data_IF_016761874898
#
_entry.id   IF_016761874898
#
_cell.length_a   1.000
_cell.length_b   1.000
_cell.length_c   1.000
_cell.angle_alpha   90.00
_cell.angle_beta   90.00
_cell.angle_gamma   90.00
#
_symmetry.space_group_name_H-M   'P 1'
#
loop_
_entity.id
_entity.type
_entity.pdbx_description
1 polymer ?
#
# COMPACT_ATOMS: atom_id res chain seq x y z
N UNK A 1 20.98 12.15 15.19
CA UNK A 1 20.12 12.28 14.27
C UNK A 1 18.54 12.96 14.34
N UNK A 2 17.46 11.42 15.21
CA UNK A 2 15.87 11.88 14.98
C UNK A 2 15.88 12.75 16.30
N UNK A 3 16.47 12.95 17.64
CA UNK A 3 16.33 13.76 18.44
C UNK A 3 16.16 15.56 17.48
N UNK A 4 17.36 15.78 16.76
CA UNK A 4 17.16 16.92 16.04
C UNK A 4 16.09 17.27 15.28
N UNK A 5 16.12 16.35 14.57
CA UNK A 5 15.15 16.36 13.50
C UNK A 5 13.46 16.68 14.32
N UNK A 6 13.21 15.80 15.36
CA UNK A 6 12.39 16.41 16.36
C UNK A 6 12.33 17.56 16.81
N UNK A 7 13.53 17.96 17.34
CA UNK A 7 13.34 19.66 17.71
C UNK A 7 13.62 20.56 16.22
N UNK A 8 13.70 20.55 15.54
CA UNK A 8 13.71 21.55 14.97
C UNK A 8 12.36 21.50 14.59
N UNK A 9 11.17 20.42 14.27
CA UNK A 9 9.50 20.41 13.69
C UNK A 9 9.15 20.74 15.28
N UNK A 10 9.59 20.91 16.30
CA UNK A 10 9.05 20.60 18.14
C UNK A 10 7.72 22.10 18.50
N UNK A 11 7.68 23.08 17.59
CA UNK A 11 6.51 23.57 17.54
C UNK A 11 5.24 23.63 16.90
N UNK A 12 5.96 22.59 15.83
CA UNK A 12 4.85 22.50 14.78
C UNK A 12 4.23 21.38 15.04
N UNK A 13 4.82 20.21 15.97
CA UNK A 13 4.35 19.38 16.05
C UNK A 13 3.22 19.54 17.59
N UNK A 14 3.82 20.57 18.21
CA UNK A 14 3.21 20.41 20.06
C UNK A 14 1.87 21.33 19.46
N UNK A 15 1.78 22.52 18.47
CA UNK A 15 0.83 23.09 18.07
C UNK A 15 -0.14 22.05 17.26
N UNK A 16 0.41 21.48 16.33
CA UNK A 16 -0.65 20.16 15.76
C UNK A 16 -1.26 19.21 16.76
N UNK A 17 -0.24 18.58 17.89
CA UNK A 17 -0.83 18.00 18.72
C UNK A 17 -1.93 18.35 19.81
N UNK A 18 -1.86 19.99 20.22
CA UNK A 18 -2.59 20.49 20.95
C UNK A 18 -4.08 20.58 19.92
N UNK A 19 -3.59 21.26 19.05
CA UNK A 19 -5.04 21.20 17.94
C UNK A 19 -5.87 20.57 17.64
N UNK A 20 -5.00 19.30 17.04
CA UNK A 20 -5.86 17.82 17.41
C UNK A 20 -7.08 17.13 18.21
N UNK A 21 -6.80 18.27 19.33
CA UNK A 21 -7.53 17.33 20.64
C UNK A 21 -9.26 18.48 20.51
N UNK A 22 -9.15 19.32 19.77
CA UNK A 22 -10.32 20.27 19.05
C UNK A 22 -10.60 19.83 17.43
N UNK A 23 -10.09 19.24 17.03
CA UNK A 23 -10.33 18.71 15.59
C UNK A 23 -11.06 17.58 15.56
N UNK A 24 -11.64 16.96 14.35
CA UNK A 24 -12.52 15.96 14.04
C UNK A 24 -11.89 14.79 14.61
N UNK A 25 -10.40 15.22 14.94
CA UNK A 25 -9.46 13.48 15.22
C UNK A 25 -9.22 13.44 17.34
N UNK A 26 -10.32 15.01 17.79
CA UNK A 26 -10.35 14.30 18.70
C UNK A 26 -11.79 14.09 19.58
N UNK A 27 -12.13 13.65 20.92
CA UNK A 27 -13.10 13.11 20.82
C UNK A 27 -14.76 13.95 20.47
N UNK A 28 -14.82 12.99 20.19
CA UNK A 28 -16.70 14.09 19.85
C UNK A 28 -17.71 13.93 21.11
N UNK A 29 -18.14 15.27 20.98
CA UNK A 29 -18.89 15.39 22.21
C UNK A 29 -20.45 15.39 21.89
N UNK A 30 -20.46 15.27 20.61
CA UNK A 30 -22.37 15.05 19.91
C UNK A 30 -22.56 13.24 20.25
N UNK A 31 -23.36 13.36 20.64
CA UNK A 31 -23.85 12.01 20.33
C UNK A 31 -24.03 11.16 18.76
N UNK A 32 -22.92 9.89 18.79
CA UNK A 32 -23.20 9.44 17.62
C UNK A 32 -24.13 8.12 17.51
N UNK A 33 -24.71 8.46 16.34
CA UNK A 33 -25.96 6.91 16.15
C UNK A 33 -25.46 5.62 16.22
N UNK A 34 -24.46 5.78 15.90
CA UNK A 34 -23.73 4.25 15.77
C UNK A 34 -22.66 3.54 16.16
N UNK A 35 -22.82 3.53 17.68
CA UNK A 35 -21.62 3.02 18.60
C UNK A 35 -20.34 2.46 18.20
N UNK A 36 -20.91 0.88 17.11
CA UNK A 36 -19.84 0.26 16.99
C UNK A 36 -18.81 0.77 15.83
N UNK A 37 -19.34 1.92 15.29
CA UNK A 37 -18.44 2.34 14.35
C UNK A 37 -17.10 3.86 14.67
N UNK A 38 -17.21 3.69 16.12
CA UNK A 38 -16.77 4.50 17.24
C UNK A 38 -15.36 4.08 17.53
N UNK A 39 -14.23 5.09 17.46
CA UNK A 39 -12.94 4.34 17.78
C UNK A 39 -12.82 4.95 19.35
N UNK A 40 -11.79 4.38 20.22
CA UNK A 40 -11.60 5.38 21.81
C UNK A 40 -11.38 6.46 21.93
N UNK A 41 -10.86 7.10 20.71
CA UNK A 41 -9.86 8.52 20.70
C UNK A 41 -9.60 9.20 19.53
N UNK A 42 -10.34 8.90 18.40
CA UNK A 42 -10.32 9.15 16.98
C UNK A 42 -11.36 9.37 15.87
N UNK A 43 -11.13 8.95 14.93
CA UNK A 43 -11.93 9.32 13.77
C UNK A 43 -12.98 7.42 13.73
N UNK A 44 -14.00 7.91 13.12
CA UNK A 44 -14.90 6.57 13.31
C UNK A 44 -14.00 5.62 12.11
N UNK A 45 -14.65 4.22 12.27
CA UNK A 45 -13.76 3.26 11.79
C UNK A 45 -13.91 3.32 10.58
N UNK A 46 -14.91 3.67 9.89
CA UNK A 46 -15.43 3.45 8.06
C UNK A 46 -14.07 4.71 7.56
N UNK A 47 -14.56 5.47 8.40
CA UNK A 47 -13.88 6.82 8.21
C UNK A 47 -12.65 6.70 7.95
N UNK A 48 -11.66 6.37 8.64
CA UNK A 48 -10.43 5.42 8.80
C UNK A 48 -10.19 4.62 7.38
N UNK A 49 -11.11 3.75 7.46
CA UNK A 49 -10.86 2.35 6.39
C UNK A 49 -11.55 2.74 5.29
N UNK A 50 -11.74 4.02 4.88
CA UNK A 50 -12.13 4.18 3.56
C UNK A 50 -11.82 3.92 2.83
N UNK A 51 -10.28 4.23 2.47
CA UNK A 51 -9.21 4.17 1.28
C UNK A 51 -8.44 2.47 1.94
N UNK A 52 -8.97 1.16 2.06
CA UNK A 52 -8.57 0.32 2.31
C UNK A 52 -8.10 -0.29 0.81
N UNK A 53 -6.82 -0.89 0.54
CA UNK A 53 -6.09 -1.53 -0.69
C UNK A 53 -7.11 -2.91 -0.50
N UNK A 54 -7.20 -3.19 -1.84
CA UNK A 54 -8.01 -4.73 -1.96
C UNK A 54 -6.94 -5.68 -1.83
N UNK A 55 -7.63 -7.14 -1.20
CA UNK A 55 -6.38 -7.94 -0.74
C UNK A 55 -5.87 -8.55 -2.19
N UNK A 56 -7.02 -8.61 -3.56
CA UNK A 56 -6.73 -8.81 -4.57
C UNK A 56 -5.86 -7.96 -5.16
N UNK A 57 -5.81 -6.71 -5.13
CA UNK A 57 -5.36 -5.25 -5.13
C UNK A 57 -3.93 -5.53 -5.13
N UNK A 58 -2.96 -6.12 -3.72
CA UNK A 58 -2.24 -6.63 -3.48
C UNK A 58 -1.33 -7.18 -4.77
N UNK A 59 -1.91 -7.89 -5.57
CA UNK A 59 -1.13 -8.49 -7.10
C UNK A 59 -0.91 -6.92 -7.80
N UNK A 60 -1.12 -5.85 -7.86
CA UNK A 60 -0.28 -4.51 -8.38
C UNK A 60 0.85 -4.56 -8.15
N UNK A 61 1.29 -5.17 -6.72
CA UNK A 61 2.77 -4.77 -6.54
C UNK A 61 3.86 -5.42 -7.39
N UNK A 62 3.45 -6.52 -7.96
CA UNK A 62 3.75 -7.80 -9.56
C UNK A 62 3.43 -7.20 -10.66
N UNK A 63 2.37 -6.95 -10.50
CA UNK A 63 1.43 -6.79 -12.31
C UNK A 63 0.77 -4.91 -12.04
N UNK A 64 1.97 -4.71 -12.97
CA UNK A 64 0.97 -3.17 -12.72
C UNK A 64 -0.43 -3.14 -13.31
N UNK A 65 -1.22 -2.36 -13.49
CA UNK A 65 -2.37 -2.32 -13.73
C UNK A 65 -3.09 -3.21 -13.23
N UNK A 66 -3.12 -4.25 -12.75
CA UNK A 66 -4.19 -5.57 -12.20
C UNK A 66 -5.18 -5.19 -12.29
N UNK A 67 -5.72 -4.04 -11.35
CA UNK A 67 -6.92 -3.24 -11.21
C UNK A 67 -6.99 -2.36 -11.81
N UNK A 68 -6.51 -2.35 -12.63
CA UNK A 68 -6.77 -0.93 -13.86
C UNK A 68 -5.46 -0.10 -13.42
N UNK A 69 -5.49 1.52 -14.07
CA UNK A 69 -4.49 2.57 -13.53
C UNK A 69 -5.39 3.69 -12.23
N UNK A 70 -4.89 5.03 -12.68
CA UNK A 70 -5.81 5.93 -11.73
C UNK A 70 -7.21 5.98 -12.09
N UNK A 71 -8.17 6.65 -11.35
CA UNK A 71 -9.22 7.38 -11.43
C UNK A 71 -9.20 7.88 -12.23
N UNK A 72 -8.91 7.38 -13.55
CA UNK A 72 -9.26 8.84 -15.04
C UNK A 72 -9.99 8.00 -15.26
N UNK A 73 -11.24 9.11 -16.27
CA UNK A 73 -12.37 8.46 -17.91
C UNK A 73 -11.09 7.76 -17.89
N UNK A 74 -11.72 6.15 -19.00
CA UNK A 74 -11.12 5.49 -19.97
C UNK A 74 -11.18 6.11 -21.25
N UNK A 75 -11.68 7.15 -21.59
CA UNK A 75 -11.42 8.44 -22.93
C UNK A 75 -9.58 8.89 -23.02
N UNK A 76 -9.41 9.23 -21.55
CA UNK A 76 -8.27 9.28 -21.91
C UNK A 76 -7.25 8.24 -22.13
N UNK A 77 -7.38 6.88 -21.98
CA UNK A 77 -6.20 5.81 -22.03
C UNK A 77 -6.62 5.73 -23.63
N UNK A 78 -5.32 6.08 -24.79
CA UNK A 78 -5.69 6.34 -25.92
C UNK A 78 -5.42 4.43 -26.48
N UNK A 79 -4.51 3.92 -25.83
CA UNK A 79 -4.34 2.11 -26.42
C UNK A 79 -5.67 1.85 -25.93
N UNK A 80 -6.60 1.99 -25.03
CA UNK A 80 -8.41 1.40 -25.06
C UNK A 80 -8.90 2.38 -26.04
N UNK A 81 -9.17 3.28 -26.09
CA UNK A 81 -9.70 3.53 -27.15
C UNK A 81 -9.69 3.45 -28.25
N UNK A 82 -8.40 3.02 -28.93
CA UNK A 82 -8.20 2.62 -30.28
C UNK A 82 -8.35 1.34 -30.25
N UNK A 83 -9.15 0.49 -28.96
CA UNK A 83 -9.55 -0.88 -28.95
C UNK A 83 -10.87 -0.77 -29.30
N UNK A 84 -11.74 0.62 -28.72
CA UNK A 84 -13.10 0.35 -28.53
C UNK A 84 -13.75 0.06 -29.68
N UNK A 85 -14.75 -0.05 -29.26
CA UNK A 85 -16.27 -0.43 -30.29
C UNK A 85 -16.54 0.72 -31.02
N UNK A 86 -16.10 0.98 -32.35
CA UNK A 86 -16.46 2.25 -32.72
C UNK A 86 -17.91 2.61 -33.02
N UNK A 87 -19.01 1.54 -33.05
CA UNK A 87 -20.59 1.60 -32.60
C UNK A 87 -21.06 2.34 -31.71
N UNK A 88 -20.12 1.46 -30.37
CA UNK A 88 -20.56 1.73 -29.21
C UNK A 88 -19.99 3.26 -28.88
N UNK A 89 -18.79 3.27 -29.27
CA UNK A 89 -18.51 5.17 -29.13
C UNK A 89 -19.41 6.43 -30.09
N UNK A 90 -19.58 5.58 -31.05
CA UNK A 90 -20.64 6.58 -31.92
C UNK A 90 -21.68 6.99 -31.21
N UNK A 91 -22.62 5.47 -30.29
CA UNK A 91 -23.74 5.84 -29.84
C UNK A 91 -23.81 6.58 -28.48
N UNK A 92 -22.80 6.22 -27.99
CA UNK A 92 -22.57 6.84 -26.35
C UNK A 92 -21.32 7.49 -26.00
N UNK A 93 -21.11 8.50 -26.69
CA UNK A 93 -19.40 8.85 -26.77
C UNK A 93 -19.22 9.23 -25.17
N UNK A 94 -20.31 9.72 -24.45
CA UNK A 94 -20.21 9.95 -22.85
C UNK A 94 -19.97 8.77 -22.16
N UNK A 95 -20.18 7.42 -22.57
CA UNK A 95 -19.61 6.07 -21.56
C UNK A 95 -18.60 6.10 -20.87
N UNK A 96 -17.64 6.04 -22.17
CA UNK A 96 -15.91 6.30 -22.11
C UNK A 96 -15.18 7.70 -21.08
N UNK A 97 -16.33 8.67 -20.89
CA UNK A 97 -15.79 9.63 -20.11
C UNK A 97 -16.47 9.39 -18.30
N UNK A 98 -17.77 8.65 -18.20
CA UNK A 98 -18.29 8.36 -17.48
C UNK A 98 -17.12 6.86 -16.46
N UNK A 99 -16.68 6.03 -17.64
CA UNK A 99 -15.77 4.67 -16.53
C UNK A 99 -14.45 5.31 -16.45
N UNK A 100 -14.23 5.02 -15.06
CA UNK A 100 -12.82 5.28 -14.74
C UNK A 100 -12.06 3.70 -15.01
N UNK A 101 -10.70 4.18 -15.24
CA UNK A 101 -9.80 3.14 -15.21
C UNK A 101 -9.83 2.31 -14.19
N UNK A 102 -9.29 2.80 -13.45
CA UNK A 102 -9.72 1.85 -12.11
C UNK A 102 -10.60 1.46 -11.63
N UNK A 103 -10.50 0.16 -10.85
CA UNK A 103 -12.01 -0.42 -10.52
C UNK A 103 -11.02 -1.71 -9.33
N UNK A 104 -10.51 -1.15 -8.36
CA UNK A 104 -10.64 -1.73 -6.99
C UNK A 104 -11.50 -1.36 -6.20
N UNK A 105 -10.63 -1.35 -4.92
CA UNK A 105 -12.06 -1.34 -3.93
C UNK A 105 -12.01 0.12 -2.98
N UNK A 106 -10.89 1.06 -3.34
CA UNK A 106 -10.77 2.63 -3.06
C UNK A 106 -11.85 3.18 -3.58
N UNK A 107 -12.04 4.32 -3.24
CA UNK A 107 -12.96 5.47 -3.47
C UNK A 107 -12.17 5.77 -4.87
N UNK A 108 -11.07 5.95 -4.64
CA UNK A 108 -10.12 6.18 -6.09
C UNK A 108 -8.65 6.58 -5.56
N UNK A 109 -7.87 6.45 -7.18
CA UNK A 109 -6.02 6.40 -6.25
C UNK A 109 -5.53 7.20 -7.66
N UNK A 110 -4.35 7.36 -7.48
CA UNK A 110 -3.24 8.32 -8.52
C UNK A 110 -3.05 7.05 -9.37
N UNK A 111 -2.70 5.84 -8.80
CA UNK A 111 -2.65 4.85 -9.62
C UNK A 111 -2.14 3.55 -8.81
N UNK A 112 -1.68 2.69 -9.62
CA UNK A 112 -1.50 1.27 -9.09
C UNK A 112 0.26 1.53 -7.87
N UNK A 113 -0.24 0.83 -6.81
CA UNK A 113 1.65 0.47 -5.96
C UNK A 113 1.94 -0.56 -7.01
N UNK A 114 3.24 -0.29 -7.30
CA UNK A 114 3.93 -1.11 -8.11
C UNK A 114 5.40 -0.91 -7.91
N UNK A 115 5.87 -2.03 -7.24
CA UNK A 115 7.55 -2.36 -7.32
C UNK A 115 8.38 -2.68 -8.07
N UNK A 116 7.81 -3.18 -9.48
CA UNK A 116 8.49 -3.76 -10.29
C UNK A 116 8.74 -5.51 -10.22
N UNK A 117 7.95 -6.57 -11.18
CA UNK A 117 8.29 -7.69 -11.07
C UNK A 117 9.88 -8.06 -10.83
N UNK A 118 10.90 -7.32 -11.80
CA UNK A 118 12.40 -7.66 -11.47
C UNK A 118 12.55 -7.46 -9.67
N UNK A 119 12.21 -6.69 -9.34
CA UNK A 119 12.58 -6.13 -7.82
C UNK A 119 11.77 -7.11 -6.64
N UNK A 120 10.63 -7.46 -7.39
CA UNK A 120 9.99 -8.76 -6.05
C UNK A 120 10.73 -9.40 -6.62
N UNK A 121 10.92 -9.93 -7.70
CA UNK A 121 11.57 -11.55 -7.59
C UNK A 121 13.25 -11.14 -6.80
N UNK A 122 13.77 -10.11 -7.05
CA UNK A 122 15.11 -10.04 -6.15
C UNK A 122 14.93 -10.12 -4.66
N UNK A 123 13.91 -9.41 -4.24
CA UNK A 123 13.41 -9.44 -3.07
C UNK A 123 12.98 -11.22 -2.76
N UNK A 124 11.94 -11.60 -3.15
CA UNK A 124 12.03 -13.08 -2.77
C UNK A 124 13.38 -13.82 -2.90
N UNK A 125 14.55 -13.99 -4.06
CA UNK A 125 15.62 -14.71 -3.76
C UNK A 125 16.49 -14.20 -3.08
N UNK A 126 16.28 -12.87 -2.35
CA UNK A 126 16.93 -12.37 -0.65
C UNK A 126 16.70 -12.49 0.04
N UNK A 127 15.75 -13.50 0.23
CA UNK A 127 15.25 -13.74 1.03
C UNK A 127 16.07 -15.11 1.56
N UNK A 128 16.15 -15.61 0.59
CA UNK A 128 17.04 -17.38 0.62
C UNK A 128 18.61 -17.14 0.72
N UNK A 129 19.59 -16.13 -0.14
CA UNK A 129 20.70 -16.01 -0.48
C UNK A 129 20.86 -14.99 0.56
N UNK A 130 20.61 -13.27 0.91
CA UNK A 130 20.94 -12.62 1.70
C UNK A 130 21.19 -13.35 3.42
N UNK A 131 21.98 -12.87 3.97
CA UNK A 131 22.41 -13.76 5.05
C UNK A 131 22.52 -12.76 6.49
N UNK A 132 22.04 -12.97 7.82
CA UNK A 132 21.85 -12.13 8.94
C UNK A 132 20.16 -12.26 9.18
N UNK A 133 19.91 -11.24 10.11
CA UNK A 133 18.31 -10.96 10.30
C UNK A 133 17.64 -10.28 9.79
N UNK A 134 18.49 -8.77 9.53
CA UNK A 134 17.75 -7.99 8.79
C UNK A 134 16.73 -8.51 7.43
N UNK A 135 16.94 -9.44 7.05
CA UNK A 135 15.98 -9.79 5.60
C UNK A 135 14.48 -10.41 6.33
N UNK A 136 14.43 -10.94 7.88
CA UNK A 136 13.47 -10.79 8.05
C UNK A 136 12.93 -10.02 8.98
N UNK A 137 13.20 -9.05 9.66
CA UNK A 137 12.70 -7.67 10.08
C UNK A 137 12.11 -6.95 8.45
N UNK A 138 12.85 -6.93 7.16
CA UNK A 138 12.09 -6.32 6.01
C UNK A 138 11.27 -6.86 5.61
N UNK A 139 10.58 -8.37 5.59
CA UNK A 139 9.91 -9.62 5.56
C UNK A 139 8.96 -9.10 5.93
N UNK A 140 8.98 -8.79 7.90
CA UNK A 140 7.47 -8.79 8.90
C UNK A 140 7.53 -7.07 8.74
N UNK A 141 7.83 -6.28 8.12
CA UNK A 141 7.59 -5.07 7.84
C UNK A 141 6.80 -4.79 6.38
N UNK A 142 7.15 -5.89 5.57
CA UNK A 142 6.65 -5.69 4.06
C UNK A 142 5.08 -6.34 4.33
N UNK A 143 4.95 -7.59 5.23
CA UNK A 143 4.01 -8.18 5.65
C UNK A 143 2.92 -7.51 6.09
N UNK A 144 3.82 -6.78 7.39
CA UNK A 144 2.68 -5.86 8.38
C UNK A 144 1.98 -4.84 7.74
N UNK A 145 2.86 -4.35 6.89
CA UNK A 145 2.18 -3.16 6.03
C UNK A 145 1.22 -3.21 5.10
N UNK A 146 1.21 -4.44 4.19
CA UNK A 146 0.03 -5.19 3.46
C UNK A 146 -1.30 -5.58 4.28
N UNK A 147 -1.12 -5.87 5.25
CA UNK A 147 -2.20 -6.21 5.54
C UNK A 147 -2.93 -5.15 6.97
N UNK A 148 -2.11 -4.58 7.03
CA UNK A 148 -2.70 -3.24 7.55
C UNK A 148 -3.16 -2.04 6.58
N UNK A 149 -2.65 -2.35 5.41
CA UNK A 149 -3.56 -1.65 4.09
C UNK A 149 -4.49 -2.40 3.89
N UNK A 150 -5.07 -3.53 3.93
CA UNK A 150 -6.72 -4.19 3.62
C UNK A 150 -7.47 -3.56 4.59
N UNK A 151 -7.02 -2.72 5.56
CA UNK A 151 -8.16 -1.86 6.36
C UNK A 151 -9.33 -2.53 6.29
N UNK A 152 -10.54 -2.16 5.85
CA UNK A 152 -12.10 -2.68 5.95
C UNK A 152 -11.84 -4.38 5.18
N UNK A 153 -11.08 -4.38 4.26
CA UNK A 153 -10.94 -6.15 3.48
C UNK A 153 -11.00 -7.04 4.67
N UNK A 154 -9.98 -6.33 6.03
CA UNK A 154 -9.76 -7.60 7.32
C UNK A 154 -9.61 -6.81 8.89
N UNK A 155 -10.92 -6.67 8.91
CA UNK A 155 -11.12 -5.80 9.88
C UNK A 155 -11.14 -6.61 11.17
N UNK A 156 -11.13 -7.94 10.93
CA UNK A 156 -10.41 -8.40 12.31
C UNK A 156 -9.29 -8.18 12.80
N UNK A 157 -8.13 -8.11 11.93
CA UNK A 157 -6.93 -7.39 12.13
C UNK A 157 -6.77 -5.97 12.42
N UNK A 158 -7.43 -5.07 11.74
CA UNK A 158 -7.46 -3.86 11.85
C UNK A 158 -7.94 -3.28 12.92
N UNK A 159 -9.02 -3.77 13.70
CA UNK A 159 -9.64 -3.58 14.89
C UNK A 159 -8.51 -3.53 16.00
N UNK A 160 -7.94 -4.51 15.95
CA UNK A 160 -6.95 -4.74 16.85
C UNK A 160 -5.80 -3.52 16.82
N UNK A 161 -5.56 -3.33 15.87
CA UNK A 161 -4.67 -1.63 15.58
C UNK A 161 -5.45 -0.69 16.45
N UNK A 162 -7.00 -0.37 15.74
CA UNK A 162 -7.46 0.64 16.16
C UNK A 162 -8.20 0.88 17.62
N UNK A 163 -8.63 0.11 18.60
CA UNK A 163 -8.67 -0.28 19.53
C UNK A 163 -7.33 -0.30 20.36
N UNK A 164 -5.92 -0.69 20.45
CA UNK A 164 -5.25 -1.11 21.29
C UNK A 164 -3.49 -0.55 20.40
N UNK A 165 -3.56 0.13 19.43
CA UNK A 165 -2.20 0.87 18.90
C UNK A 165 -2.73 2.21 19.20
N UNK A 166 -1.80 2.70 20.18
CA UNK A 166 -2.10 4.35 20.24
C UNK A 166 -1.59 5.45 19.13
N UNK A 167 -2.76 6.49 18.58
CA UNK A 167 -2.53 7.39 18.00
C UNK A 167 -3.12 6.51 16.60
N UNK A 168 -2.99 5.01 16.15
CA UNK A 168 -3.47 4.44 14.46
C UNK A 168 -4.79 5.21 14.35
N UNK A 169 -5.71 5.14 15.55
CA UNK A 169 -7.31 5.72 14.74
C UNK A 169 -7.34 7.39 14.89
N UNK A 170 -5.68 8.07 15.05
CA UNK A 170 -6.09 9.49 14.22
C UNK A 170 -5.90 9.55 12.78
N UNK A 171 -5.38 8.50 12.01
CA UNK A 171 -5.07 8.46 10.78
C UNK A 171 -6.27 8.03 9.81
N UNK A 172 -5.95 8.61 8.40
CA UNK A 172 -6.96 7.83 7.45
C UNK A 172 -6.26 7.20 6.15
N UNK A 173 -6.85 6.81 5.71
CA UNK A 173 -5.76 5.90 4.46
C UNK A 173 -5.36 5.09 4.62
N UNK A 174 -5.44 4.29 5.21
CA UNK A 174 -4.62 3.39 5.59
C UNK A 174 -4.16 2.50 4.40
N UNK A 175 -4.53 2.42 3.39
CA UNK A 175 -3.62 2.11 1.87
C UNK A 175 -2.10 2.43 2.20
N UNK A 176 -2.01 3.89 2.65
CA UNK A 176 -1.04 4.84 2.82
C UNK A 176 0.36 3.98 3.46
N UNK A 177 0.27 3.37 3.92
CA UNK A 177 1.54 2.08 5.15
C UNK A 177 2.26 1.20 3.78
N UNK A 178 1.20 1.27 2.84
CA UNK A 178 2.00 0.51 1.78
C UNK A 178 3.72 0.98 1.35
N UNK A 179 4.04 2.77 1.15
CA UNK A 179 5.01 3.36 1.68
C UNK A 179 6.11 2.03 2.14
N UNK A 180 5.94 1.45 3.20
CA UNK A 180 7.24 0.89 4.16
C UNK A 180 7.29 -0.21 2.81
N UNK A 181 6.08 -1.01 2.14
CA UNK A 181 6.50 -2.43 1.67
C UNK A 181 6.96 -1.83 0.31
N UNK A 182 6.90 -0.14 -0.56
CA UNK A 182 7.35 -0.12 -1.53
C UNK A 182 9.31 0.78 -1.25
N UNK A 183 9.39 0.51 0.58
CA UNK A 183 10.99 0.52 0.72
C UNK A 183 11.52 -0.37 1.28
N UNK A 184 10.69 -1.16 1.95
CA UNK A 184 11.31 -2.49 2.17
C UNK A 184 11.84 -3.93 0.97
N UNK A 185 10.83 -3.31 0.38
CA UNK A 185 11.26 -4.66 -1.03
C UNK A 185 12.13 -4.29 -2.17
N UNK A 186 12.32 -3.35 -2.45
CA UNK A 186 13.62 -3.26 -3.37
C UNK A 186 14.82 -2.75 -1.97
N UNK A 187 14.61 -2.41 -1.11
CA UNK A 187 16.01 -2.49 0.07
C UNK A 187 16.66 -4.02 0.05
N UNK A 188 15.55 -5.00 0.44
CA UNK A 188 15.96 -6.39 0.32
C UNK A 188 16.78 -7.01 -1.22
N UNK A 189 15.92 -6.19 -2.59
CA UNK A 189 16.28 -6.31 -3.79
C UNK A 189 17.66 -6.11 -4.23
N UNK A 190 17.86 -4.81 -3.21
CA UNK A 190 19.60 -4.11 -3.94
C UNK A 190 20.30 -4.82 -2.57
N UNK A 191 20.17 -5.54 -1.34
CA UNK A 191 21.06 -6.17 -0.66
C UNK A 191 21.37 -8.01 -1.61
N UNK A 192 20.03 -8.28 -2.59
CA UNK A 192 20.17 -9.70 -2.74
C UNK A 192 21.18 -9.37 -4.32
N UNK A 193 21.17 -8.07 -4.81
CA UNK A 193 22.13 -7.67 -6.30
C UNK A 193 23.22 -7.56 -5.85
N UNK A 194 23.05 -6.77 -4.59
CA UNK A 194 25.05 -6.47 -3.73
C UNK A 194 25.80 -8.11 -3.71
N UNK A 195 24.77 -8.87 -3.09
CA UNK A 195 25.09 -10.24 -2.56
C UNK A 195 25.64 -11.08 -3.93
N UNK A 196 24.75 -11.04 -5.08
CA UNK A 196 24.98 -11.45 -6.46
C UNK A 196 26.12 -10.87 -7.14
N UNK A 197 26.48 -9.83 -6.84
CA UNK A 197 27.49 -9.42 -7.50
C UNK A 197 28.62 -9.57 -6.70
N UNK A 198 29.09 -9.52 -5.54
CA UNK A 198 30.20 -9.81 -4.83
C UNK A 198 30.57 -11.07 -4.75
N UNK A 199 29.63 -12.03 -4.87
CA UNK A 199 29.86 -13.56 -5.31
C UNK A 199 28.38 -14.23 -6.22
N UNK A 200 29.42 -13.75 -7.54
CA UNK A 200 28.58 -14.34 -8.63
C UNK A 200 28.23 -15.98 -8.30
N UNK A 201 29.20 -16.83 -7.49
CA UNK A 201 28.72 -18.12 -7.91
C UNK A 201 27.45 -18.90 -7.20
N UNK A 202 26.71 -17.18 -6.00
CA UNK A 202 25.48 -18.10 -5.06
C UNK A 202 24.43 -18.70 -6.28
N UNK A 203 24.50 -17.76 -7.30
CA UNK A 203 23.50 -18.19 -8.48
C UNK A 203 23.75 -19.71 -8.69
N UNK A 204 24.86 -20.42 -8.83
CA UNK A 204 24.80 -21.42 -9.35
C UNK A 204 24.80 -22.61 -8.55
N UNK A 205 24.99 -22.11 -6.90
CA UNK A 205 25.12 -23.00 -5.84
C UNK A 205 23.79 -23.14 -5.20
N UNK A 206 22.85 -22.32 -5.75
CA UNK A 206 21.59 -21.58 -5.06
C UNK A 206 20.75 -21.66 -6.33
N UNK A 207 20.47 -22.41 -7.20
CA UNK A 207 19.77 -22.49 -8.39
C UNK A 207 18.22 -22.77 -8.26
N UNK A 208 18.04 -23.33 -7.05
CA UNK A 208 16.71 -24.00 -6.57
C UNK A 208 15.60 -22.61 -6.37
N UNK A 209 16.61 -21.72 -5.37
CA UNK A 209 16.37 -20.77 -5.15
C UNK A 209 15.86 -19.45 -5.97
N UNK A 210 16.69 -19.70 -6.94
CA UNK A 210 16.58 -18.85 -8.57
C UNK A 210 14.93 -19.25 -9.09
N UNK A 211 14.79 -20.51 -9.32
CA UNK A 211 13.90 -21.17 -10.16
C UNK A 211 12.40 -21.12 -9.02
N UNK A 212 12.50 -21.20 -7.82
CA UNK A 212 11.37 -20.98 -7.01
C UNK A 212 10.77 -19.34 -6.75
N UNK A 213 11.95 -18.41 -7.09
CA UNK A 213 11.42 -17.26 -6.69
C UNK A 213 10.95 -16.41 -8.00
N UNK A 214 11.84 -17.29 -9.29
CA UNK A 214 10.88 -17.15 -10.85
C UNK A 214 9.82 -17.30 -10.96
N UNK A 215 9.11 -18.35 -10.22
CA UNK A 215 8.32 -19.17 -10.12
C UNK A 215 7.09 -18.58 -9.41
N UNK A 216 7.41 -17.96 -8.33
CA UNK A 216 6.59 -16.78 -7.75
C UNK A 216 6.43 -15.67 -8.27
N UNK A 217 7.41 -15.17 -9.02
CA UNK A 217 6.36 -14.04 -10.22
C UNK A 217 6.73 -13.98 -11.09
N UNK A 218 6.63 -14.45 -11.85
CA UNK A 218 5.87 -15.03 -13.40
C UNK A 218 4.71 -15.71 -13.62
#
# INVERSE_FOLDING_TARGET
AAVIGIAINLSSLYHTWQYQKESMRGKSELVKKDAANQTSSGLDRDYITQWSYGIDETLTLLVPDAKGGATVPLSKNATAMAKADPQIQSMIPQLYDAIPQYFGTQPGTSGPVYVGAFVLFLFILGLFIVRGSMKWALLAATILSVLLAWGHNFMGFTNFFLDYIPMYAKFRTVASILVIAEFTIPLLAALALKKIVDEPEVLTKQMKFVYISLALTA
#
